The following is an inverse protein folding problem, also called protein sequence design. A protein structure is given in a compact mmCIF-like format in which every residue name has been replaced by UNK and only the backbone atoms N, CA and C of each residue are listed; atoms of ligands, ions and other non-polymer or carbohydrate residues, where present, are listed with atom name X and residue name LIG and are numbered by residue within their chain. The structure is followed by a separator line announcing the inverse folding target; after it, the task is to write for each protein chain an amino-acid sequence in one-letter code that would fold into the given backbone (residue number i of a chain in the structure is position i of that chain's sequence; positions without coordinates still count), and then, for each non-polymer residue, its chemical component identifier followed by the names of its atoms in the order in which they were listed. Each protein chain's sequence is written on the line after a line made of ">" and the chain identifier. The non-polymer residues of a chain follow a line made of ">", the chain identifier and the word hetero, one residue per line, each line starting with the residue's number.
data_IF_642075136540
#
_entry.id   IF_642075136540
#
_cell.length_a   1.000
_cell.length_b   1.000
_cell.length_c   1.000
_cell.angle_alpha   90.00
_cell.angle_beta   90.00
_cell.angle_gamma   90.00
#
_symmetry.space_group_name_H-M   'P 1'
#
loop_
_entity.id
_entity.type
_entity.pdbx_description
1 polymer ?
#
# COMPACT_ATOMS: atom_id res chain seq x y z
N UNK A 1 1.07 -11.56 -1.00
CA UNK A 1 0.13 -10.41 -0.87
C UNK A 1 0.36 -10.69 0.71
N UNK A 2 0.34 -9.71 1.84
CA UNK A 2 -0.04 -9.67 3.23
C UNK A 2 -1.03 -9.30 2.98
N UNK A 3 -1.41 -7.77 2.64
CA UNK A 3 -3.17 -7.27 2.80
C UNK A 3 -2.85 -6.47 1.50
N UNK A 4 -3.61 -5.39 1.40
CA UNK A 4 -4.48 -4.54 0.90
C UNK A 4 -5.70 -3.59 1.17
N UNK A 5 -4.91 -1.81 1.52
CA UNK A 5 -5.92 -1.40 2.07
C UNK A 5 -5.60 0.10 1.08
N UNK A 6 -6.45 0.89 1.35
CA UNK A 6 -6.97 2.63 0.57
C UNK A 6 -6.34 3.15 1.63
N UNK A 7 -5.44 4.25 0.85
CA UNK A 7 -4.38 5.01 1.71
C UNK A 7 -5.16 6.22 2.17
N UNK A 8 -4.88 6.64 3.48
CA UNK A 8 -5.37 8.04 4.23
C UNK A 8 -5.44 8.83 3.54
N UNK A 9 -4.31 9.33 3.05
CA UNK A 9 -3.43 10.43 2.38
C UNK A 9 -4.04 10.43 0.97
N UNK A 10 -4.19 9.68 0.52
CA UNK A 10 -4.12 9.49 -1.27
C UNK A 10 -5.14 8.85 -1.39
N UNK A 11 -6.24 9.45 -1.80
CA UNK A 11 -7.61 8.87 -2.27
C UNK A 11 -7.11 8.37 -3.58
N UNK A 12 -7.88 7.27 -3.76
CA UNK A 12 -8.06 6.80 -5.75
C UNK A 12 -6.28 6.03 -5.45
N UNK A 13 -5.38 5.65 -4.53
CA UNK A 13 -4.21 4.93 -4.04
C UNK A 13 -4.87 3.64 -3.30
N UNK A 14 -4.06 2.55 -3.95
CA UNK A 14 -4.15 1.38 -2.97
C UNK A 14 -3.14 0.93 -2.26
N UNK A 15 -2.58 0.48 -1.45
CA UNK A 15 -1.36 0.15 -1.04
C UNK A 15 -1.55 -1.50 -0.68
N UNK A 16 -0.56 -2.26 -1.74
CA UNK A 16 -0.35 -3.56 -0.73
C UNK A 16 0.86 -3.89 -0.87
N UNK A 17 0.42 -4.72 0.49
CA UNK A 17 2.04 -4.75 1.20
C UNK A 17 1.89 -6.40 0.76
N UNK A 18 3.04 -6.69 0.82
CA UNK A 18 4.42 -7.87 0.79
C UNK A 18 5.28 -8.11 2.08
N UNK A 19 5.40 -9.27 2.00
CA UNK A 19 6.53 -9.54 3.20
C UNK A 19 7.64 -10.70 2.01
N UNK A 20 8.85 -9.90 2.66
CA UNK A 20 10.05 -10.89 1.61
C UNK A 20 11.30 -11.09 2.65
N UNK A 21 11.74 -11.74 2.80
CA UNK A 21 13.24 -12.21 3.85
C UNK A 21 12.52 -11.49 5.30
N UNK A 22 11.50 -11.71 5.84
CA UNK A 22 11.10 -11.48 6.63
C UNK A 22 10.49 -9.81 7.20
N UNK A 23 10.98 -9.15 5.94
CA UNK A 23 10.30 -7.53 5.91
C UNK A 23 9.45 -7.20 5.39
N UNK A 24 8.87 -5.93 5.35
CA UNK A 24 7.82 -5.53 4.73
C UNK A 24 7.59 -4.38 3.77
N UNK A 25 6.71 -4.73 2.84
CA UNK A 25 7.26 -3.61 1.95
C UNK A 25 5.95 -3.14 1.20
N UNK A 26 5.04 -1.98 0.72
CA UNK A 26 4.26 -1.69 -0.37
C UNK A 26 4.77 -1.56 -1.65
N UNK A 27 3.75 -1.89 -2.68
CA UNK A 27 3.35 -1.58 -3.85
C UNK A 27 2.29 -0.64 -3.96
N UNK A 28 2.05 0.66 -3.88
CA UNK A 28 1.46 1.62 -4.13
C UNK A 28 0.70 1.91 -5.75
N UNK A 29 -0.50 1.73 -5.39
CA UNK A 29 -0.92 1.51 -7.42
C UNK A 29 -2.18 2.40 -7.35
N UNK A 30 -2.45 3.43 -8.32
CA UNK A 30 -3.49 3.88 -8.57
C UNK A 30 -4.06 3.09 -9.27
N UNK A 31 -5.69 3.48 -8.26
CA UNK A 31 -6.94 2.59 -8.90
C UNK A 31 -7.23 2.49 -10.39
N UNK A 32 -7.87 1.33 -10.46
CA UNK A 32 -8.44 0.83 -11.29
C UNK A 32 -9.67 1.77 -12.03
N UNK A 33 -9.87 2.35 -13.11
CA UNK A 33 -11.02 2.82 -13.60
C UNK A 33 -11.61 2.48 -14.75
N UNK A 34 -12.64 2.52 -15.23
CA UNK A 34 -13.87 2.34 -16.09
C UNK A 34 -12.88 2.47 -17.57
N UNK A 35 -11.76 3.28 -17.30
CA UNK A 35 -11.01 3.40 -18.39
C UNK A 35 -9.61 3.13 -18.91
N UNK A 36 -9.10 3.00 -17.28
CA UNK A 36 -7.99 2.13 -17.04
C UNK A 36 -7.83 1.42 -16.34
N UNK A 37 -6.73 0.49 -16.42
CA UNK A 37 -6.16 0.22 -15.62
C UNK A 37 -5.46 0.29 -14.17
N UNK A 38 -5.50 -0.64 -12.88
CA UNK A 38 -4.50 -0.17 -12.02
C UNK A 38 -3.15 -0.04 -12.38
N UNK A 39 -2.45 1.02 -11.99
CA UNK A 39 -1.04 1.03 -12.44
C UNK A 39 -0.32 1.19 -11.29
N UNK A 40 0.94 0.70 -11.27
CA UNK A 40 1.88 0.43 -10.13
C UNK A 40 2.70 1.69 -10.37
N UNK A 41 2.64 2.38 -8.81
CA UNK A 41 3.07 4.02 -8.67
C UNK A 41 4.20 3.54 -8.23
N UNK A 42 4.46 3.50 -6.75
CA UNK A 42 5.80 3.50 -5.99
C UNK A 42 5.77 2.18 -5.21
N UNK A 43 7.06 1.77 -4.87
CA UNK A 43 8.13 1.14 -3.74
C UNK A 43 7.94 1.57 -2.94
N UNK A 44 7.60 1.11 -1.94
CA UNK A 44 8.05 1.86 -0.25
C UNK A 44 9.00 1.17 0.09
N UNK A 45 10.12 1.79 1.07
CA UNK A 45 11.09 0.96 1.50
C UNK A 45 10.86 -0.42 2.39
N UNK A 46 11.84 -1.25 3.02
CA UNK A 46 11.46 -2.29 3.22
C UNK A 46 11.58 -1.62 4.91
N UNK A 47 10.28 -2.45 5.45
CA UNK A 47 10.04 -1.77 7.42
C UNK A 47 10.39 -3.54 7.95
N UNK A 48 10.34 -3.36 9.05
CA UNK A 48 10.73 -4.51 9.95
C UNK A 48 9.26 -5.17 10.55
N UNK A 49 8.50 -4.33 10.97
CA UNK A 49 6.87 -4.64 11.35
C UNK A 49 6.19 -3.50 10.24
N UNK A 50 4.59 -4.72 10.25
CA UNK A 50 3.60 -4.23 9.58
C UNK A 50 3.45 -2.66 10.52
N UNK A 51 3.73 -2.65 11.63
CA UNK A 51 3.40 -1.15 11.96
C UNK A 51 4.02 -0.18 11.29
N UNK A 52 5.11 -0.22 11.37
CA UNK A 52 6.16 0.98 10.50
C UNK A 52 5.89 0.93 9.20
N UNK A 53 5.22 0.23 8.66
CA UNK A 53 4.38 0.87 7.53
C UNK A 53 3.70 1.22 7.53
N UNK A 54 2.53 0.61 8.05
CA UNK A 54 1.22 1.34 8.19
C UNK A 54 1.16 2.81 9.08
N UNK A 55 2.10 2.91 10.28
CA UNK A 55 2.73 4.35 10.20
C UNK A 55 3.23 5.45 9.51
N UNK A 56 4.09 5.01 8.73
CA UNK A 56 4.43 5.97 7.58
C UNK A 56 3.24 5.85 6.32
N UNK A 57 2.38 5.00 5.61
CA UNK A 57 1.47 4.96 5.10
C UNK A 57 0.10 4.23 5.24
N UNK A 58 -0.53 5.39 6.48
CA UNK A 58 -1.66 4.85 6.86
C UNK A 58 -2.95 4.79 5.91
N UNK A 59 -3.94 3.63 6.57
CA UNK A 59 -4.54 3.35 6.06
C UNK A 59 -6.48 4.42 6.11
N UNK A 60 -6.81 4.71 5.09
CA UNK A 60 -7.63 5.64 5.26
C UNK A 60 -9.47 5.01 5.91
N UNK A 61 -9.39 3.26 6.01
CA UNK A 61 -10.35 2.93 6.68
C UNK A 61 -9.65 2.80 8.04
N UNK A 62 -9.20 4.12 8.98
CA UNK A 62 -9.21 3.88 10.41
C UNK A 62 -10.71 3.86 10.79
N UNK A 63 -11.14 2.91 10.92
CA UNK A 63 -12.53 3.07 12.16
C UNK A 63 -12.71 1.87 12.84
#
# INVERSE_FOLDING_TARGET
>A
MVEKYPLANEPGRTMVVFVKDGKFYGHIVKDKTDKAPAKFVFETPRFLTLEELKAEYPSADTK
#
